data_IF_116996598166
#
_entry.id   IF_116996598166
#
_cell.length_a   1.000
_cell.length_b   1.000
_cell.length_c   1.000
_cell.angle_alpha   90.00
_cell.angle_beta   90.00
_cell.angle_gamma   90.00
#
_symmetry.space_group_name_H-M   'P 1'
#
loop_
_entity.id
_entity.type
_entity.pdbx_description
1 polymer ?
#
# COMPACT_ATOMS: atom_id res chain seq x y z
N UNK A 1 -34.85 2.00 -2.94
CA UNK A 1 -34.11 0.98 -1.72
C UNK A 1 -32.72 1.25 -1.27
N UNK A 2 -32.22 1.29 -0.08
CA UNK A 2 -31.56 2.34 0.65
C UNK A 2 -30.10 0.86 0.76
N UNK A 3 -28.92 1.52 0.09
CA UNK A 3 -27.56 0.33 0.18
C UNK A 3 -26.81 1.26 1.22
N UNK A 4 -26.85 -0.11 2.17
CA UNK A 4 -25.16 0.63 2.90
C UNK A 4 -23.75 0.02 2.97
N UNK A 5 -22.75 0.71 2.82
CA UNK A 5 -21.64 0.62 2.72
C UNK A 5 -21.04 -0.28 4.00
N UNK A 6 -20.60 -1.55 3.74
CA UNK A 6 -20.24 -2.51 4.88
C UNK A 6 -18.86 -2.43 5.03
N UNK A 7 -18.25 -2.14 4.25
CA UNK A 7 -16.75 -2.37 4.15
C UNK A 7 -16.37 -0.85 3.47
N UNK A 8 -15.06 -0.20 4.28
CA UNK A 8 -14.77 1.05 3.63
C UNK A 8 -15.31 2.43 3.88
N UNK A 9 -15.01 3.41 3.88
CA UNK A 9 -15.72 4.65 4.48
C UNK A 9 -15.78 5.36 3.11
N UNK A 10 -17.24 5.98 2.76
CA UNK A 10 -17.82 6.99 1.65
C UNK A 10 -16.67 7.63 1.01
N UNK A 11 -16.26 7.13 -0.29
CA UNK A 11 -15.39 8.12 -1.31
C UNK A 11 -15.75 9.94 -0.71
N UNK A 12 -16.95 10.54 -1.02
CA UNK A 12 -17.21 11.43 -0.65
C UNK A 12 -17.18 12.19 0.64
N UNK A 13 -16.79 11.32 1.80
CA UNK A 13 -17.23 11.88 3.14
C UNK A 13 -15.51 12.67 3.48
N UNK A 14 -15.34 13.66 3.82
CA UNK A 14 -14.51 14.39 4.20
C UNK A 14 -13.55 13.72 5.66
N UNK A 15 -13.71 12.89 5.84
CA UNK A 15 -13.59 12.28 7.26
C UNK A 15 -12.94 10.51 7.06
N UNK A 16 -13.64 10.46 5.50
CA UNK A 16 -12.84 8.71 5.08
C UNK A 16 -11.57 9.21 4.55
N UNK A 17 -11.20 9.79 4.32
CA UNK A 17 -9.62 10.54 3.71
C UNK A 17 -9.08 10.60 4.57
N UNK A 18 -9.07 10.91 5.92
CA UNK A 18 -8.18 11.23 6.59
C UNK A 18 -7.73 10.45 7.54
N UNK A 19 -8.85 9.29 7.61
CA UNK A 19 -8.80 7.82 8.80
C UNK A 19 -8.12 6.84 7.05
N UNK A 20 -8.38 6.66 6.30
CA UNK A 20 -7.56 5.84 5.28
C UNK A 20 -6.43 5.78 5.12
N UNK A 21 -5.66 7.23 5.41
CA UNK A 21 -4.28 7.64 5.40
C UNK A 21 -3.66 7.04 6.26
N UNK A 22 -4.49 7.21 7.78
CA UNK A 22 -4.37 6.88 8.75
C UNK A 22 -3.80 5.38 8.85
N UNK A 23 -4.97 4.37 8.48
CA UNK A 23 -4.56 2.82 8.14
C UNK A 23 -3.24 2.52 7.49
N UNK A 24 -3.76 3.29 6.41
CA UNK A 24 -2.23 2.81 5.03
C UNK A 24 -1.20 3.10 5.74
N UNK A 25 -1.06 4.76 6.76
CA UNK A 25 0.58 4.62 7.45
C UNK A 25 1.13 3.14 8.36
N UNK A 26 -0.42 3.15 8.79
CA UNK A 26 0.20 1.65 9.58
C UNK A 26 0.65 0.62 8.97
N UNK A 27 -0.49 0.00 7.92
CA UNK A 27 -0.20 -0.67 6.90
C UNK A 27 1.26 -1.09 6.28
N UNK A 28 1.34 0.40 5.64
CA UNK A 28 3.13 -0.07 4.84
C UNK A 28 4.24 0.78 6.17
N UNK A 29 4.06 0.92 7.16
CA UNK A 29 5.38 1.53 8.01
C UNK A 29 5.99 0.64 8.46
N UNK A 30 5.92 -0.83 8.02
CA UNK A 30 6.79 -2.42 7.95
C UNK A 30 7.43 -2.38 6.62
N UNK A 31 7.05 -2.42 5.28
CA UNK A 31 7.24 -1.63 4.16
C UNK A 31 8.35 -0.60 3.78
N UNK A 32 7.98 0.56 4.69
CA UNK A 32 8.80 1.43 4.10
C UNK A 32 10.03 1.76 4.92
N UNK A 33 10.08 0.92 6.32
CA UNK A 33 10.93 0.58 6.87
C UNK A 33 12.18 -0.43 6.23
N UNK A 34 11.74 -1.77 5.48
CA UNK A 34 12.21 -2.64 4.71
C UNK A 34 13.00 -1.70 3.45
N UNK A 35 12.06 -1.00 2.72
CA UNK A 35 12.58 -0.46 1.81
C UNK A 35 13.43 0.91 1.84
N UNK A 36 13.98 1.30 3.30
CA UNK A 36 14.85 2.52 3.68
C UNK A 36 15.76 1.81 3.93
N UNK A 37 15.59 0.18 4.56
CA UNK A 37 17.10 -0.10 5.02
C UNK A 37 17.66 -1.04 4.24
N UNK A 38 17.22 -1.18 3.08
CA UNK A 38 17.75 -0.64 1.53
C UNK A 38 18.15 -0.08 0.28
N UNK A 39 18.24 0.87 1.28
CA UNK A 39 18.60 2.24 0.43
C UNK A 39 17.47 2.39 -0.57
N UNK A 40 16.27 2.10 -0.28
CA UNK A 40 15.75 2.33 -1.31
C UNK A 40 14.63 4.05 -0.96
N UNK A 41 14.41 3.93 -2.31
CA UNK A 41 13.16 5.42 -2.08
C UNK A 41 12.04 4.85 -2.21
N UNK A 42 10.70 5.32 -1.24
CA UNK A 42 9.45 5.09 -1.35
C UNK A 42 8.58 6.41 -1.16
N UNK A 43 7.34 6.41 -1.62
CA UNK A 43 6.52 7.39 -1.95
C UNK A 43 5.27 6.94 -2.03
N UNK A 44 4.42 7.82 -1.72
CA UNK A 44 2.87 7.38 -1.66
C UNK A 44 2.35 8.50 -1.68
N UNK A 45 0.96 8.56 -2.80
CA UNK A 45 -0.29 9.08 -3.25
C UNK A 45 -1.48 8.44 -2.76
N UNK A 46 -1.77 9.15 -1.64
CA UNK A 46 -3.53 8.65 -1.18
C UNK A 46 -3.09 6.81 -1.30
N UNK A 47 -3.40 6.41 -2.29
CA UNK A 47 -3.88 5.09 -2.49
C UNK A 47 -2.52 4.63 -3.75
N UNK A 48 -2.05 5.33 -4.04
CA UNK A 48 -0.67 4.76 -5.49
C UNK A 48 0.70 4.96 -4.27
N UNK A 49 1.00 3.85 -4.68
CA UNK A 49 2.86 3.74 -3.86
C UNK A 49 3.64 3.94 -5.24
N UNK A 50 4.88 4.17 -5.20
CA UNK A 50 5.74 4.21 -5.60
C UNK A 50 6.72 3.97 -5.15
N UNK A 51 8.22 3.22 -5.12
CA UNK A 51 8.96 2.12 -4.76
C UNK A 51 10.00 2.48 -5.82
N UNK A 52 11.06 3.04 -5.46
CA UNK A 52 12.52 2.64 -5.92
C UNK A 52 13.58 2.13 -5.35
N UNK A 53 14.20 0.61 -5.72
CA UNK A 53 15.18 0.03 -4.95
C UNK A 53 15.70 -0.65 -6.25
N UNK A 54 17.09 -1.07 -5.52
CA UNK A 54 17.74 -2.27 -6.42
C UNK A 54 17.96 -3.48 -5.54
N UNK A 55 16.75 -3.75 -6.14
CA UNK A 55 16.12 -5.66 -6.39
C UNK A 55 16.29 -6.29 -7.03
N UNK A 56 16.77 -7.40 -7.27
CA UNK A 56 16.35 -8.03 -8.19
C UNK A 56 14.60 -8.39 -8.56
N UNK A 57 14.13 -8.12 -9.35
CA UNK A 57 12.53 -8.27 -9.90
C UNK A 57 11.96 -9.81 -9.10
N UNK A 58 12.53 -11.04 -9.44
CA UNK A 58 12.21 -12.05 -8.56
C UNK A 58 12.36 -11.62 -6.82
N UNK A 59 13.39 -11.06 -6.42
CA UNK A 59 13.04 -10.80 -4.95
C UNK A 59 11.86 -9.69 -4.84
N UNK A 60 12.09 -8.87 -5.31
CA UNK A 60 10.87 -7.78 -5.65
C UNK A 60 9.28 -8.62 -5.17
N UNK A 61 9.15 -9.23 -6.78
CA UNK A 61 7.95 -10.11 -6.90
C UNK A 61 7.21 -10.74 -5.53
N UNK A 62 8.77 -11.84 -4.86
CA UNK A 62 8.05 -12.59 -3.85
C UNK A 62 7.66 -11.46 -2.22
N UNK A 63 8.30 -10.04 -2.55
CA UNK A 63 8.21 -9.57 -1.10
C UNK A 63 6.76 -8.54 -1.49
N UNK A 64 6.19 -8.58 -2.33
CA UNK A 64 4.96 -7.91 -3.01
C UNK A 64 4.37 -9.09 -2.44
N UNK A 65 4.36 -10.15 -2.88
CA UNK A 65 3.29 -11.71 -2.39
C UNK A 65 3.03 -11.53 -1.22
N UNK A 66 4.66 -11.16 -0.24
CA UNK A 66 4.49 -11.12 1.39
C UNK A 66 3.82 -10.26 1.59
N UNK A 67 3.90 -8.80 1.32
CA UNK A 67 3.09 -7.95 1.74
C UNK A 67 1.54 -7.91 1.56
N UNK A 68 1.00 -8.48 0.62
CA UNK A 68 -0.04 -8.82 0.59
C UNK A 68 -0.70 -10.00 1.57
N UNK A 69 -0.45 -10.44 2.32
CA UNK A 69 -0.66 -10.94 3.61
C UNK A 69 -0.93 -11.02 4.45
N UNK A 70 -0.52 -9.54 4.42
CA UNK A 70 -0.20 -8.27 5.94
C UNK A 70 -1.73 -7.91 6.42
N UNK A 71 -2.97 -7.88 5.09
CA UNK A 71 -4.23 -7.58 5.20
C UNK A 71 -4.89 -8.09 4.11
N UNK A 72 -5.93 -9.01 4.34
CA UNK A 72 -6.73 -9.83 3.38
C UNK A 72 -7.72 -8.61 2.77
N UNK A 73 -7.51 -7.64 2.74
CA UNK A 73 -8.49 -6.59 2.21
C UNK A 73 -7.86 -5.96 1.46
N UNK A 74 -6.17 -5.56 1.54
CA UNK A 74 -5.61 -4.77 0.35
C UNK A 74 -4.46 -5.58 -0.26
N UNK A 75 -4.80 -5.74 -1.55
CA UNK A 75 -3.88 -6.43 -2.87
C UNK A 75 -2.97 -5.39 -3.21
N UNK A 76 -2.04 -5.22 -3.23
CA UNK A 76 -0.75 -4.23 -3.92
C UNK A 76 -0.76 -5.41 -5.48
N UNK A 77 -0.79 -4.41 -6.52
CA UNK A 77 -0.26 -5.13 -7.69
C UNK A 77 0.35 -3.91 -8.04
N UNK A 78 1.74 -4.28 -8.14
CA UNK A 78 2.79 -4.05 -8.54
C UNK A 78 3.20 -3.93 -10.32
N UNK A 79 3.52 -2.79 -11.37
CA UNK A 79 4.24 -2.91 -12.46
C UNK A 79 5.14 -2.53 -12.13
N UNK A 80 6.29 -3.41 -12.64
CA UNK A 80 7.96 -2.85 -12.82
C UNK A 80 7.79 -2.35 -14.31
N UNK A 81 8.64 -1.21 -13.91
CA UNK A 81 9.01 -0.32 -15.36
C UNK A 81 10.52 -1.05 -15.58
N UNK A 82 10.22 -1.34 -16.66
CA UNK A 82 11.52 -2.14 -17.88
C UNK A 82 12.47 -0.58 -18.15
#
# INVERSE_FOLDING_TARGET
QYYHQIRGGAMSSPLTLTIANRYMFFFERNIVKQIRHAGGLYLRYIDDMFIIINWPERHLNKQIDQWNTLDSNIQLKAEAGQ
#
